data_IF_855423606246
#
_entry.id   IF_855423606246
#
_cell.length_a   1.000
_cell.length_b   1.000
_cell.length_c   1.000
_cell.angle_alpha   90.00
_cell.angle_beta   90.00
_cell.angle_gamma   90.00
#
_symmetry.space_group_name_H-M   'P 1'
#
loop_
_entity.id
_entity.type
_entity.pdbx_description
1 polymer ?
#
# COMPACT_ATOMS: atom_id res chain seq x y z
N UNK A 1 4.74 10.50 24.28
CA UNK A 1 3.42 9.20 24.08
C UNK A 1 4.61 8.04 23.23
N UNK A 2 4.74 7.06 23.88
CA UNK A 2 5.30 6.00 23.59
C UNK A 2 4.38 5.25 22.38
N UNK A 3 4.33 5.48 21.45
CA UNK A 3 3.74 4.24 20.44
C UNK A 3 4.35 3.12 20.65
N UNK A 4 4.12 1.85 21.06
CA UNK A 4 5.01 0.76 21.21
C UNK A 4 4.76 -0.06 20.07
N UNK A 5 5.63 -0.13 19.31
CA UNK A 5 5.35 -0.54 18.50
C UNK A 5 5.57 -2.61 18.37
N UNK A 6 4.52 -2.82 18.20
CA UNK A 6 3.81 -4.62 18.34
C UNK A 6 4.91 -5.29 17.32
N UNK A 7 5.03 -6.48 18.24
CA UNK A 7 6.36 -7.51 17.55
C UNK A 7 5.68 -7.48 15.94
N UNK A 8 6.72 -7.17 15.48
CA UNK A 8 6.90 -7.69 13.74
C UNK A 8 7.11 -8.83 13.86
N UNK A 9 6.18 -10.29 13.86
CA UNK A 9 6.08 -11.24 13.60
C UNK A 9 6.37 -12.20 12.10
N UNK A 10 7.49 -12.07 12.25
CA UNK A 10 8.12 -12.69 10.80
C UNK A 10 7.62 -14.16 11.02
N UNK A 11 6.57 -14.65 11.01
CA UNK A 11 5.37 -15.57 10.96
C UNK A 11 6.07 -16.79 9.80
N UNK A 12 6.40 -18.30 10.32
CA UNK A 12 6.94 -19.18 9.50
C UNK A 12 6.74 -19.22 8.03
N UNK A 13 7.20 -19.14 7.37
CA UNK A 13 7.52 -18.19 5.64
C UNK A 13 6.64 -19.57 4.94
N UNK A 14 6.71 -20.69 5.25
CA UNK A 14 6.18 -21.81 4.18
C UNK A 14 4.41 -21.75 4.35
N UNK A 15 4.30 -21.68 5.59
CA UNK A 15 2.40 -21.73 5.35
C UNK A 15 1.13 -20.84 4.80
N UNK A 16 2.73 -19.82 5.62
CA UNK A 16 1.90 -18.39 5.19
C UNK A 16 2.07 -17.71 3.93
N UNK A 17 2.67 -17.78 2.74
CA UNK A 17 3.17 -17.84 1.11
C UNK A 17 1.68 -18.25 1.02
N UNK A 18 1.76 -19.88 1.52
CA UNK A 18 0.90 -20.64 0.32
C UNK A 18 -0.50 -20.02 0.47
N UNK A 19 -0.63 -19.88 2.09
CA UNK A 19 -2.32 -19.18 2.26
C UNK A 19 -2.71 -18.06 1.57
N UNK A 20 -1.42 -16.72 1.44
CA UNK A 20 -2.17 -15.40 0.78
C UNK A 20 -1.83 -16.22 -0.62
N UNK A 21 -1.47 -16.97 -1.47
CA UNK A 21 -1.30 -17.28 -2.90
C UNK A 21 -3.06 -17.79 -2.74
N UNK A 22 -3.40 -18.87 -2.21
CA UNK A 22 -4.88 -19.03 -2.12
C UNK A 22 -6.13 -18.06 -2.36
N UNK A 23 -5.85 -17.48 -1.24
CA UNK A 23 -6.76 -15.85 -0.96
C UNK A 23 -6.42 -14.92 -2.66
N UNK A 24 -5.39 -14.67 -2.91
CA UNK A 24 -5.12 -14.36 -4.51
C UNK A 24 -5.76 -15.03 -5.36
N UNK A 25 -5.59 -16.44 -5.49
CA UNK A 25 -6.47 -16.97 -6.47
C UNK A 25 -7.92 -16.76 -6.30
N UNK A 26 -8.52 -17.04 -4.82
CA UNK A 26 -9.48 -17.10 -4.71
C UNK A 26 -10.44 -15.70 -5.07
N UNK A 27 -9.54 -14.74 -4.75
CA UNK A 27 -10.05 -13.25 -5.45
C UNK A 27 -10.04 -13.32 -6.83
N UNK A 28 -9.23 -13.66 -7.45
CA UNK A 28 -8.76 -13.57 -9.25
C UNK A 28 -10.57 -14.53 -9.94
N UNK A 29 -10.50 -15.73 -9.28
CA UNK A 29 -11.76 -16.61 -9.70
C UNK A 29 -13.00 -15.75 -8.99
N UNK A 30 -13.66 -15.63 -8.18
CA UNK A 30 -14.39 -14.71 -7.70
C UNK A 30 -14.91 -13.10 -8.54
N UNK A 31 -13.76 -12.12 -8.52
CA UNK A 31 -13.69 -11.08 -9.72
C UNK A 31 -14.17 -11.35 -11.44
N UNK A 32 -13.38 -12.61 -11.78
CA UNK A 32 -13.81 -12.97 -12.99
C UNK A 32 -14.85 -14.06 -12.90
N UNK A 33 -15.32 -14.44 -12.54
CA UNK A 33 -17.23 -15.31 -11.84
C UNK A 33 -18.16 -13.73 -12.24
N UNK A 34 -17.76 -12.77 -11.26
CA UNK A 34 -18.33 -11.72 -10.68
C UNK A 34 -18.95 -11.08 -12.30
N UNK A 35 -17.48 -10.82 -13.16
CA UNK A 35 -17.47 -9.91 -14.32
C UNK A 35 -18.43 -10.37 -15.63
N UNK A 36 -17.84 -11.88 -15.46
CA UNK A 36 -19.03 -12.86 -16.44
C UNK A 36 -20.42 -13.30 -15.39
N UNK A 37 -21.27 -12.59 -14.67
CA UNK A 37 -22.34 -13.33 -14.02
C UNK A 37 -23.47 -13.15 -15.19
N UNK A 38 -23.49 -11.93 -15.96
CA UNK A 38 -24.72 -11.95 -16.82
C UNK A 38 -24.51 -12.96 -17.70
N UNK A 39 -23.82 -13.55 -18.60
CA UNK A 39 -23.42 -14.52 -19.30
C UNK A 39 -23.48 -15.79 -18.79
N UNK A 40 -23.16 -16.16 -17.57
CA UNK A 40 -23.36 -17.26 -16.53
C UNK A 40 -24.57 -17.69 -16.31
N UNK A 41 -25.87 -16.16 -16.31
CA UNK A 41 -27.18 -16.33 -16.32
C UNK A 41 -28.44 -16.45 -17.14
N UNK A 42 -27.60 -16.48 -18.58
CA UNK A 42 -27.80 -16.06 -19.46
C UNK A 42 -27.22 -17.91 -20.14
N UNK A 43 -26.45 -18.34 -19.66
CA UNK A 43 -26.56 -20.05 -20.50
C UNK A 43 -27.30 -20.84 -19.30
N UNK A 44 -27.31 -20.36 -18.10
CA UNK A 44 -28.30 -21.04 -16.97
C UNK A 44 -29.17 -20.92 -16.88
N UNK A 45 -30.09 -22.15 -16.95
CA UNK A 45 -31.64 -21.59 -16.85
C UNK A 45 -31.66 -22.21 -15.10
N UNK A 46 -31.57 -21.20 -14.32
CA UNK A 46 -32.06 -20.82 -13.11
C UNK A 46 -33.55 -20.11 -13.06
N UNK A 47 -34.34 -20.16 -11.82
CA UNK A 47 -34.99 -19.55 -11.75
C UNK A 47 -34.73 -18.49 -11.17
N UNK A 48 -35.45 -17.03 -11.19
CA UNK A 48 -35.34 -15.53 -11.37
C UNK A 48 -35.06 -15.11 -9.45
N UNK A 49 -35.61 -15.80 -8.46
CA UNK A 49 -35.15 -16.27 -7.64
C UNK A 49 -33.26 -16.64 -6.94
N UNK A 50 -33.15 -17.57 -7.64
CA UNK A 50 -31.60 -18.07 -7.54
C UNK A 50 -30.66 -16.88 -8.08
N UNK A 51 -31.60 -16.44 -9.02
CA UNK A 51 -30.44 -15.74 -9.84
C UNK A 51 -30.18 -14.29 -8.70
N UNK A 52 -31.23 -13.56 -8.19
CA UNK A 52 -30.73 -13.00 -7.63
C UNK A 52 -30.12 -13.04 -6.13
N UNK A 53 -30.44 -14.00 -5.66
CA UNK A 53 -29.59 -14.50 -4.37
C UNK A 53 -28.23 -14.78 -4.84
N UNK A 54 -27.89 -15.27 -5.81
CA UNK A 54 -26.27 -15.53 -6.21
C UNK A 54 -25.93 -14.34 -6.59
N UNK A 55 -26.50 -13.39 -7.46
CA UNK A 55 -25.89 -11.68 -7.46
C UNK A 55 -25.83 -11.24 -6.36
N UNK A 56 -26.63 -11.09 -5.30
CA UNK A 56 -26.04 -10.27 -3.72
C UNK A 56 -25.28 -11.13 -3.12
N UNK A 57 -25.07 -12.31 -3.17
CA UNK A 57 -24.00 -12.98 -2.57
C UNK A 57 -22.37 -12.79 -3.22
N UNK A 58 -22.53 -13.17 -4.65
CA UNK A 58 -21.31 -12.53 -5.54
C UNK A 58 -20.94 -11.18 -5.34
N UNK A 59 -22.27 -9.94 -4.92
CA UNK A 59 -21.88 -8.76 -5.05
C UNK A 59 -21.19 -8.48 -3.54
N UNK A 60 -21.81 -9.17 -2.84
CA UNK A 60 -21.28 -9.14 -1.19
C UNK A 60 -19.97 -9.77 -1.43
N UNK A 61 -19.34 -10.58 -1.56
CA UNK A 61 -18.10 -11.17 -1.64
C UNK A 61 -17.15 -10.45 -2.29
N UNK A 62 -17.65 -10.05 -3.33
CA UNK A 62 -16.93 -8.97 -4.17
C UNK A 62 -16.37 -7.54 -3.57
N UNK A 63 -17.03 -7.24 -2.86
CA UNK A 63 -17.22 -6.09 -1.84
C UNK A 63 -15.66 -6.56 -1.13
N UNK A 64 -16.24 -7.49 -0.19
CA UNK A 64 -15.53 -8.00 0.83
C UNK A 64 -14.02 -8.67 0.49
N UNK A 65 -13.73 -9.03 -0.88
CA UNK A 65 -12.97 -8.74 -0.92
C UNK A 65 -11.55 -8.02 -1.79
N UNK A 66 -12.56 -6.96 -2.31
CA UNK A 66 -12.15 -5.80 -2.68
C UNK A 66 -11.51 -4.93 -1.18
N UNK A 67 -12.00 -4.94 -0.11
CA UNK A 67 -11.65 -4.27 0.73
C UNK A 67 -10.47 -5.24 1.87
N UNK A 68 -10.58 -6.78 1.80
CA UNK A 68 -9.85 -7.97 2.29
C UNK A 68 -8.32 -7.47 2.12
N UNK A 69 -7.49 -7.24 3.06
CA UNK A 69 -5.85 -6.83 2.66
C UNK A 69 -5.54 -8.20 3.63
N UNK A 70 -4.95 -9.45 2.96
CA UNK A 70 -4.20 -10.33 3.74
C UNK A 70 -2.75 -9.81 3.12
N UNK A 71 -2.23 -8.74 4.67
CA UNK A 71 -0.81 -8.73 4.80
C UNK A 71 0.32 -9.67 5.18
N UNK A 72 1.06 -9.56 3.79
CA UNK A 72 2.34 -9.97 3.79
C UNK A 72 3.67 -9.22 4.89
N UNK A 73 3.13 -8.02 5.04
CA UNK A 73 4.18 -7.13 5.98
C UNK A 73 3.27 -7.04 7.43
N UNK A 74 3.80 -7.47 8.53
CA UNK A 74 3.33 -6.89 9.74
C UNK A 74 3.88 -5.53 10.70
N UNK A 75 2.72 -4.66 10.54
CA UNK A 75 3.67 -3.53 11.71
C UNK A 75 3.45 -1.89 10.88
N UNK A 76 3.27 -2.07 9.72
CA UNK A 76 3.03 -0.74 9.10
C UNK A 76 1.27 -0.74 8.62
N UNK A 77 0.43 0.17 8.83
CA UNK A 77 -0.37 0.08 7.63
C UNK A 77 -0.22 0.84 6.63
N UNK A 78 0.85 1.64 6.56
CA UNK A 78 1.17 2.32 5.04
C UNK A 78 1.90 1.31 4.20
N UNK A 79 2.80 0.51 4.61
CA UNK A 79 3.11 -0.53 3.73
C UNK A 79 2.48 -1.29 3.59
N UNK A 80 1.26 -2.08 4.16
CA UNK A 80 0.13 -3.14 4.13
C UNK A 80 -0.72 -2.46 2.58
N UNK A 81 -1.32 -1.03 2.87
CA UNK A 81 -2.07 -0.24 2.27
C UNK A 81 -1.56 -0.39 0.79
N UNK A 82 -0.08 0.02 0.57
CA UNK A 82 0.11 0.37 -0.74
C UNK A 82 0.77 -1.16 -1.24
N UNK A 83 0.85 -2.23 -0.54
CA UNK A 83 0.97 -3.67 -1.08
C UNK A 83 -0.64 -4.02 -1.54
N UNK A 84 -1.29 -3.53 -0.90
CA UNK A 84 -3.15 -3.62 -1.80
C UNK A 84 -3.40 -3.25 -2.53
N UNK A 85 -2.85 -1.99 -2.85
CA UNK A 85 -3.24 -1.17 -4.16
C UNK A 85 -2.57 -1.87 -5.68
N UNK A 86 -0.89 -2.32 -5.20
CA UNK A 86 -0.41 -3.36 -6.33
C UNK A 86 -0.66 -4.22 -6.15
N UNK A 87 -1.43 -5.20 -5.15
CA UNK A 87 -2.11 -6.84 -5.73
C UNK A 87 -3.38 -6.33 -6.36
N UNK A 88 -4.35 -5.18 -6.78
CA UNK A 88 -5.38 -4.64 -6.98
C UNK A 88 -5.06 -4.72 -8.31
N UNK A 89 -3.94 -3.54 -8.86
CA UNK A 89 -3.28 -3.49 -10.31
C UNK A 89 -3.39 -4.65 -10.49
N UNK A 90 -2.27 -5.71 -10.11
CA UNK A 90 -2.10 -6.92 -11.10
C UNK A 90 -3.58 -7.66 -11.21
N UNK A 91 -4.07 -7.68 -10.11
CA UNK A 91 -5.55 -8.69 -10.02
C UNK A 91 -5.81 -8.21 -10.99
N UNK A 92 -6.11 -7.01 -11.49
CA UNK A 92 -6.63 -6.25 -12.30
C UNK A 92 -6.53 -6.85 -13.73
N UNK A 93 -5.15 -6.68 -13.65
CA UNK A 93 -4.47 -6.97 -15.17
C UNK A 93 -4.41 -8.49 -15.56
N UNK A 94 -4.67 -9.30 -14.87
CA UNK A 94 -4.38 -10.77 -14.93
C UNK A 94 -6.20 -11.26 -15.56
N UNK A 95 -7.10 -10.51 -14.49
CA UNK A 95 -8.33 -10.03 -14.73
C UNK A 95 -8.52 -10.38 -16.18
N UNK A 96 -8.09 -8.97 -16.82
CA UNK A 96 -8.20 -8.46 -18.04
C UNK A 96 -7.61 -9.40 -19.19
N UNK A 97 -6.61 -9.98 -18.94
CA UNK A 97 -6.18 -11.61 -19.48
C UNK A 97 -7.23 -12.25 -19.79
N UNK A 98 -7.90 -12.48 -18.87
CA UNK A 98 -8.94 -13.86 -18.53
C UNK A 98 -10.05 -13.41 -19.05
N UNK A 99 -10.30 -11.97 -18.53
CA UNK A 99 -11.42 -11.98 -19.63
C UNK A 99 -11.63 -11.62 -21.55
N UNK A 100 -10.17 -11.28 -21.48
CA UNK A 100 -9.99 -11.14 -23.29
C UNK A 100 -10.35 -12.92 -23.99
N UNK A 101 -9.50 -13.72 -23.32
CA UNK A 101 -9.99 -15.38 -23.90
C UNK A 101 -11.60 -15.67 -22.82
N UNK A 102 -12.33 -15.43 -22.21
CA UNK A 102 -13.09 -15.72 -21.95
C UNK A 102 -14.10 -15.33 -23.08
N UNK A 103 -14.04 -13.63 -23.61
CA UNK A 103 -15.15 -12.98 -24.53
C UNK A 103 -14.77 -13.91 -25.96
N UNK A 104 -13.27 -14.03 -26.03
CA UNK A 104 -13.12 -14.59 -27.50
C UNK A 104 -13.63 -16.00 -27.53
N UNK A 105 -13.73 -16.81 -26.35
CA UNK A 105 -14.52 -18.35 -26.70
C UNK A 105 -15.71 -17.92 -26.84
N UNK A 106 -16.51 -16.91 -26.11
CA UNK A 106 -18.25 -16.59 -25.95
C UNK A 106 -18.37 -16.66 -27.36
N UNK A 107 -17.75 -15.33 -28.10
CA UNK A 107 -17.73 -14.90 -29.43
C UNK A 107 -17.23 -16.19 -30.51
N UNK A 108 -16.49 -16.74 -30.26
CA UNK A 108 -16.07 -18.05 -31.32
C UNK A 108 -17.44 -18.77 -31.17
N UNK A 109 -17.82 -19.27 -30.26
CA UNK A 109 -18.69 -20.43 -29.61
C UNK A 109 -20.20 -19.99 -30.29
N UNK A 110 -20.48 -18.84 -30.69
CA UNK A 110 -21.74 -17.96 -30.60
C UNK A 110 -22.61 -18.32 -29.92
N UNK A 111 -21.88 -18.74 -28.29
CA UNK A 111 -22.88 -18.99 -27.05
C UNK A 111 -24.15 -18.03 -26.76
N UNK A 112 -23.86 -16.52 -26.45
CA UNK A 112 -24.40 -15.38 -26.49
C UNK A 112 -25.03 -14.54 -27.46
N UNK A 113 -26.02 -13.98 -27.42
CA UNK A 113 -26.65 -12.86 -27.88
C UNK A 113 -25.87 -12.10 -27.93
N UNK A 114 -25.16 -11.47 -28.90
CA UNK A 114 -24.31 -9.96 -29.46
C UNK A 114 -24.57 -9.21 -28.51
N UNK A 115 -25.77 -8.42 -28.16
CA UNK A 115 -26.37 -7.24 -27.18
C UNK A 115 -26.31 -7.99 -25.45
N UNK A 116 -26.34 -9.04 -25.46
CA UNK A 116 -25.88 -10.08 -24.01
C UNK A 116 -24.44 -10.03 -23.25
N UNK A 117 -23.71 -10.06 -25.29
CA UNK A 117 -21.91 -10.02 -24.55
C UNK A 117 -21.56 -8.64 -24.03
N UNK A 118 -22.57 -7.45 -25.21
CA UNK A 118 -22.22 -6.08 -24.54
C UNK A 118 -22.66 -5.44 -23.51
N UNK A 119 -23.42 -6.43 -23.16
CA UNK A 119 -23.75 -6.10 -21.08
C UNK A 119 -22.85 -6.65 -20.35
N UNK A 120 -22.62 -7.90 -20.62
CA UNK A 120 -21.18 -8.65 -19.89
C UNK A 120 -20.25 -8.04 -20.07
N UNK A 121 -19.78 -7.32 -20.84
CA UNK A 121 -18.62 -7.02 -21.29
C UNK A 121 -18.59 -5.51 -20.58
N UNK A 122 -19.90 -4.69 -20.48
CA UNK A 122 -20.28 -3.76 -19.59
C UNK A 122 -19.99 -3.46 -18.46
N UNK A 123 -20.76 -4.89 -17.43
CA UNK A 123 -20.55 -4.83 -16.32
C UNK A 123 -18.69 -5.35 -15.61
N UNK A 124 -18.10 -6.15 -16.94
CA UNK A 124 -16.77 -5.95 -16.39
C UNK A 124 -15.56 -5.32 -17.00
N UNK A 125 -16.50 -4.44 -17.29
CA UNK A 125 -15.56 -2.63 -17.86
C UNK A 125 -15.79 -2.23 -16.36
N UNK A 126 -16.75 -2.09 -15.85
CA UNK A 126 -17.63 -1.35 -14.77
C UNK A 126 -16.54 -1.56 -13.60
N UNK A 127 -16.66 -3.34 -13.01
CA UNK A 127 -16.05 -3.73 -11.64
C UNK A 127 -14.43 -3.52 -12.19
N UNK A 128 -13.98 -3.88 -13.38
CA UNK A 128 -12.52 -3.77 -13.48
C UNK A 128 -11.97 -2.51 -13.08
N UNK A 129 -12.81 -1.14 -13.41
CA UNK A 129 -12.27 -0.06 -13.52
C UNK A 129 -12.49 0.58 -12.19
N UNK A 130 -13.42 -0.05 -11.17
CA UNK A 130 -13.68 0.02 -9.61
C UNK A 130 -12.40 -0.53 -9.05
N UNK A 131 -12.20 -1.55 -9.15
CA UNK A 131 -10.24 -1.91 -8.58
C UNK A 131 -9.22 -1.36 -9.42
N UNK A 132 -9.05 -0.86 -10.68
CA UNK A 132 -8.26 -0.33 -11.13
C UNK A 132 -8.17 1.15 -10.09
N UNK A 133 -9.22 1.49 -9.88
CA UNK A 133 -9.30 3.24 -9.30
C UNK A 133 -9.14 3.01 -7.93
N UNK A 134 -9.31 1.99 -7.15
CA UNK A 134 -9.15 1.99 -5.83
C UNK A 134 -7.69 1.39 -5.62
N UNK A 135 -6.91 0.47 -6.23
CA UNK A 135 -5.52 0.20 -6.10
C UNK A 135 -4.66 1.17 -6.92
N UNK A 136 -5.28 2.63 -7.42
CA UNK A 136 -4.40 3.78 -7.76
C UNK A 136 -4.86 4.59 -6.55
N UNK A 137 -5.82 4.65 -6.10
CA UNK A 137 -5.66 5.58 -4.86
C UNK A 137 -5.31 5.05 -3.61
N UNK A 138 -4.91 3.92 -3.24
CA UNK A 138 -4.33 3.22 -2.44
C UNK A 138 -2.63 3.63 -2.49
N UNK A 139 -2.51 3.31 -4.06
CA UNK A 139 -0.55 4.09 -4.46
C UNK A 139 -0.85 5.72 -3.93
N UNK A 140 -1.52 6.36 -4.51
CA UNK A 140 -1.43 8.29 -4.58
C UNK A 140 -1.39 8.01 -3.14
N UNK A 141 -2.49 7.91 -2.16
CA UNK A 141 -2.19 7.78 -0.59
C UNK A 141 -1.44 7.51 0.41
N UNK A 142 -0.95 6.44 -0.25
CA UNK A 142 0.83 6.02 0.30
C UNK A 142 2.28 5.43 0.09
N UNK A 143 1.91 5.63 -1.50
CA UNK A 143 3.31 6.59 -1.94
C UNK A 143 4.00 7.35 -1.87
N UNK A 144 5.13 7.40 -1.38
CA UNK A 144 6.09 8.40 -1.29
C UNK A 144 7.17 8.91 -2.67
N UNK A 145 7.18 8.07 -3.42
CA UNK A 145 8.19 8.14 -4.46
C UNK A 145 6.84 8.40 -6.00
N UNK A 146 5.89 7.67 -5.65
CA UNK A 146 4.98 8.16 -7.24
C UNK A 146 4.32 9.61 -6.48
N UNK A 147 4.79 10.26 -7.50
CA UNK A 147 4.53 11.75 -7.70
C UNK A 147 3.40 12.37 -8.13
N UNK A 148 2.48 13.17 -7.50
CA UNK A 148 1.20 14.00 -8.08
C UNK A 148 1.53 13.90 -9.14
N UNK A 149 2.05 14.33 -10.37
CA UNK A 149 1.95 14.77 -11.45
C UNK A 149 1.59 13.72 -12.75
N UNK A 150 2.02 12.39 -12.05
CA UNK A 150 1.39 11.40 -12.74
C UNK A 150 0.02 10.75 -12.41
N UNK A 151 -0.41 10.90 -11.42
CA UNK A 151 -2.08 10.98 -11.42
C UNK A 151 -2.67 11.86 -11.82
N UNK A 152 -2.31 13.24 -12.05
CA UNK A 152 -2.52 14.26 -12.79
C UNK A 152 -2.55 13.87 -14.03
N UNK A 153 -1.38 13.51 -14.38
CA UNK A 153 -1.17 12.82 -16.03
C UNK A 153 -2.14 11.70 -16.41
N UNK A 154 -2.53 10.72 -15.08
CA UNK A 154 -3.32 9.47 -15.66
C UNK A 154 -5.34 10.06 -15.63
N UNK A 155 -5.27 11.21 -15.68
CA UNK A 155 -7.06 11.53 -15.15
C UNK A 155 -6.91 12.46 -16.26
N UNK A 156 -5.81 13.43 -16.59
CA UNK A 156 -6.39 14.04 -17.69
C UNK A 156 -6.21 13.46 -19.58
N UNK A 157 -5.22 12.40 -19.29
CA UNK A 157 -4.80 11.59 -20.28
C UNK A 157 -6.16 10.13 -20.64
N UNK A 158 -6.79 10.11 -19.87
CA UNK A 158 -7.84 8.98 -19.35
C UNK A 158 -8.46 8.37 -20.78
N UNK A 159 -8.81 9.42 -21.68
CA UNK A 159 -8.91 9.15 -23.29
C UNK A 159 -8.68 8.17 -23.99
N UNK A 160 -6.84 8.15 -23.84
CA UNK A 160 -5.98 7.75 -24.40
C UNK A 160 -5.44 6.65 -24.24
N UNK A 161 -6.27 5.36 -24.37
CA UNK A 161 -5.90 4.13 -23.60
C UNK A 161 -4.70 3.84 -23.54
N UNK A 162 -4.02 4.03 -24.76
CA UNK A 162 -2.50 2.95 -24.74
C UNK A 162 -1.36 3.82 -23.66
N UNK A 163 -2.11 5.41 -23.87
CA UNK A 163 -0.56 5.96 -23.28
C UNK A 163 -1.49 6.18 -21.54
N UNK A 164 -2.10 6.05 -21.59
CA UNK A 164 -3.27 5.49 -19.78
C UNK A 164 -2.36 3.86 -19.36
N UNK A 165 -2.44 3.40 -20.01
CA UNK A 165 -1.99 1.66 -19.83
C UNK A 165 -0.21 2.11 -19.58
N UNK A 166 0.57 2.81 -20.39
CA UNK A 166 1.82 2.72 -19.89
C UNK A 166 1.54 3.71 -18.95
N UNK A 167 1.13 4.67 -17.98
CA UNK A 167 1.48 5.42 -16.84
C UNK A 167 0.88 4.43 -15.83
N UNK A 168 -0.32 3.62 -16.01
CA UNK A 168 -0.41 2.85 -15.11
C UNK A 168 0.57 2.05 -14.63
N UNK A 169 1.24 1.36 -15.64
CA UNK A 169 2.44 0.26 -15.67
C UNK A 169 3.49 0.62 -14.95
N UNK A 170 3.55 2.23 -15.33
CA UNK A 170 4.66 3.34 -14.93
C UNK A 170 4.34 3.28 -13.06
N UNK A 171 3.36 3.34 -12.66
CA UNK A 171 2.85 4.00 -11.17
C UNK A 171 3.33 2.88 -10.64
N UNK A 172 2.36 1.32 -11.13
CA UNK A 172 2.78 0.58 -10.47
C UNK A 172 4.12 -0.10 -10.08
N UNK A 173 5.19 -0.01 -11.04
CA UNK A 173 6.62 -0.28 -10.86
C UNK A 173 7.16 0.40 -10.15
N UNK A 174 6.86 1.85 -9.81
CA UNK A 174 7.37 3.17 -9.33
C UNK A 174 6.97 2.12 -8.10
N UNK A 175 6.05 2.31 -7.27
CA UNK A 175 5.18 1.87 -6.32
C UNK A 175 5.34 0.35 -5.34
N UNK A 176 5.58 -0.80 -7.22
CA UNK A 176 6.34 -2.17 -6.42
C UNK A 176 7.82 -1.99 -6.35
N UNK A 177 8.67 -1.06 -6.25
CA UNK A 177 9.73 -1.06 -5.94
C UNK A 177 9.93 -0.33 -4.88
N UNK A 178 9.47 1.00 -4.16
CA UNK A 178 9.11 1.06 -3.05
C UNK A 178 8.83 0.33 -1.96
N UNK A 179 7.76 -0.56 -2.26
CA UNK A 179 7.31 -1.33 -1.37
C UNK A 179 8.07 -2.70 -1.25
N UNK A 180 9.20 -2.96 -2.29
CA UNK A 180 10.36 -4.09 -1.98
C UNK A 180 11.58 -3.66 -1.25
N UNK A 181 11.59 -2.15 -1.80
CA UNK A 181 12.89 -1.47 -0.55
C UNK A 181 12.36 -1.39 0.88
N UNK A 182 11.23 -0.52 0.87
CA UNK A 182 10.61 -0.60 2.25
C UNK A 182 10.67 -2.07 3.33
N UNK A 183 10.00 -3.16 2.77
CA UNK A 183 10.07 -4.61 3.04
C UNK A 183 11.37 -4.87 3.33
N UNK A 184 12.41 -4.67 2.55
CA UNK A 184 14.07 -4.98 2.20
C UNK A 184 14.47 -4.41 4.08
N UNK A 185 14.25 -3.09 3.83
CA UNK A 185 14.38 -1.98 4.85
C UNK A 185 14.14 -2.56 6.41
N UNK A 186 12.77 -3.11 6.48
CA UNK A 186 12.24 -3.25 7.46
C UNK A 186 12.76 -4.95 8.42
N UNK A 187 12.96 -5.80 6.88
CA UNK A 187 14.28 -7.00 7.38
C UNK A 187 15.08 -7.19 8.17
N UNK A 188 16.17 -5.48 7.41
CA UNK A 188 16.95 -5.73 8.22
C UNK A 188 17.07 -4.81 9.43
N UNK A 189 16.62 -4.44 9.93
CA UNK A 189 15.27 -3.58 10.62
C UNK A 189 15.26 -4.54 12.18
N UNK A 190 14.82 -5.04 12.19
CA UNK A 190 14.42 -6.50 12.87
C UNK A 190 16.08 -6.87 12.99
N UNK A 191 16.49 -7.88 11.93
CA UNK A 191 17.85 -8.35 12.58
C UNK A 191 18.91 -7.58 13.31
N UNK A 192 19.21 -6.10 13.13
CA UNK A 192 19.53 -4.98 13.54
C UNK A 192 19.04 -4.59 14.76
N UNK A 193 17.90 -5.20 15.09
CA UNK A 193 17.35 -4.07 16.82
C UNK A 193 17.78 -5.33 17.83
N UNK A 194 18.62 -6.54 17.37
CA UNK A 194 19.04 -7.51 18.17
C UNK A 194 20.61 -7.32 18.85
N UNK A 195 20.90 -6.43 17.51
CA UNK A 195 22.79 -6.31 17.86
C UNK A 195 22.68 -4.85 17.79
N UNK A 196 22.54 -3.65 18.20
CA UNK A 196 21.96 -2.67 19.36
C UNK A 196 22.99 -1.90 18.25
N UNK A 197 23.55 -1.84 17.09
CA UNK A 197 24.48 -1.57 16.29
C UNK A 197 25.00 0.20 16.68
N UNK A 198 23.81 0.90 17.01
CA UNK A 198 23.68 2.43 17.29
C UNK A 198 24.09 3.05 19.19
N UNK A 199 24.44 1.56 19.90
CA UNK A 199 24.13 1.67 21.15
C UNK A 199 25.54 2.38 21.40
N UNK A 200 25.27 3.73 21.77
CA UNK A 200 26.34 4.26 22.24
C UNK A 200 26.71 4.35 23.85
N UNK A 201 27.79 4.82 24.60
CA UNK A 201 28.16 4.86 26.03
C UNK A 201 27.20 5.79 26.50
N UNK A 202 27.12 7.07 25.53
CA UNK A 202 26.59 8.27 26.47
C UNK A 202 25.30 8.52 25.27
N UNK A 203 24.10 8.95 25.77
CA UNK A 203 23.46 9.55 25.13
C UNK A 203 23.34 10.33 23.66
N UNK A 204 22.87 10.32 22.57
CA UNK A 204 23.26 11.37 21.54
C UNK A 204 22.09 12.61 21.72
N UNK A 205 22.81 13.84 21.80
CA UNK A 205 22.40 15.30 21.72
C UNK A 205 21.85 15.53 20.67
N UNK A 206 20.96 15.75 19.62
CA UNK A 206 20.34 16.44 18.90
C UNK A 206 20.14 17.85 18.96
N UNK A 207 21.59 19.11 18.32
CA UNK A 207 21.22 20.09 18.68
C UNK A 207 20.67 20.79 17.10
N UNK A 208 19.85 21.81 17.09
CA UNK A 208 19.12 22.46 15.58
C UNK A 208 19.82 23.45 15.82
N UNK A 209 19.84 24.34 14.20
CA UNK A 209 20.52 25.39 14.23
C UNK A 209 19.29 26.38 14.45
N UNK A 210 20.06 27.76 14.10
CA UNK A 210 19.04 29.12 14.14
C UNK A 210 18.02 28.89 13.58
N UNK A 211 16.87 29.57 14.14
CA UNK A 211 15.50 29.31 13.07
C UNK A 211 14.55 27.93 12.64
N UNK A 212 15.06 26.87 13.10
CA UNK A 212 14.09 25.66 12.79
C UNK A 212 13.46 25.00 14.32
N UNK A 213 13.50 25.39 15.40
CA UNK A 213 12.79 24.78 16.64
C UNK A 213 10.99 25.14 16.27
N UNK A 214 10.94 26.49 16.00
CA UNK A 214 10.16 26.76 16.16
C UNK A 214 8.80 26.45 15.01
N UNK A 215 9.63 25.94 14.12
CA UNK A 215 8.30 25.43 12.88
C UNK A 215 8.27 23.99 13.61
N UNK A 216 7.21 23.87 14.15
CA UNK A 216 6.96 21.58 14.18
C UNK A 216 6.71 21.23 13.25
N UNK A 217 6.16 21.88 12.19
CA UNK A 217 6.09 21.06 10.50
C UNK A 217 7.24 20.39 10.10
N UNK A 218 8.20 21.68 10.23
CA UNK A 218 9.51 20.75 9.71
C UNK A 218 10.62 20.10 10.69
N UNK A 219 10.50 18.68 10.18
CA UNK A 219 11.48 17.81 10.96
C UNK A 219 12.98 17.86 10.50
N UNK A 220 13.90 19.10 11.31
CA UNK A 220 15.21 19.46 10.75
C UNK A 220 15.96 17.61 10.42
N UNK A 221 15.77 16.77 11.41
CA UNK A 221 16.38 15.98 11.47
C UNK A 221 16.17 14.91 10.52
N UNK A 222 14.85 14.77 9.97
CA UNK A 222 13.88 14.09 9.24
C UNK A 222 13.90 12.63 9.93
N UNK A 223 14.13 11.20 9.26
CA UNK A 223 14.04 10.04 9.68
C UNK A 223 15.22 9.75 10.43
N UNK A 224 16.40 10.24 10.91
CA UNK A 224 17.91 9.79 10.97
C UNK A 224 17.25 9.29 12.95
N UNK A 225 16.70 10.43 13.57
CA UNK A 225 16.27 10.00 15.09
C UNK A 225 15.92 8.39 15.07
N UNK A 226 14.53 8.41 14.57
CA UNK A 226 13.99 7.68 14.38
C UNK A 226 14.93 6.10 14.15
N UNK A 227 15.95 6.05 13.09
CA UNK A 227 16.39 5.15 12.47
C UNK A 227 17.64 4.80 13.81
N UNK A 228 18.23 5.79 14.34
CA UNK A 228 18.90 5.64 15.32
C UNK A 228 18.57 4.84 16.62
N UNK A 229 17.30 5.38 17.18
CA UNK A 229 16.74 4.90 17.98
C UNK A 229 16.23 3.44 17.74
N UNK A 230 15.81 3.26 16.78
CA UNK A 230 15.26 1.44 16.08
C UNK A 230 16.52 0.53 16.25
N UNK A 231 18.10 0.95 16.19
CA UNK A 231 19.08 0.51 16.33
C UNK A 231 19.57 0.88 17.96
N UNK A 232 19.10 1.01 18.98
CA UNK A 232 19.86 0.75 20.21
C UNK A 232 20.22 3.12 20.90
N UNK A 233 20.18 3.46 20.28
CA UNK A 233 20.98 4.59 20.20
C UNK A 233 19.73 5.65 21.00
N UNK A 234 20.22 5.84 22.54
CA UNK A 234 19.51 6.59 23.43
C UNK A 234 19.38 8.68 22.84
N UNK A 235 18.02 8.60 22.35
CA UNK A 235 18.25 10.35 21.74
C UNK A 235 17.82 11.15 22.49
N UNK A 236 18.43 12.22 22.59
CA UNK A 236 17.86 13.92 23.14
C UNK A 236 17.77 14.93 22.53
N UNK A 237 17.07 15.64 22.44
CA UNK A 237 16.87 17.01 21.61
C UNK A 237 16.99 18.46 22.28
N UNK A 238 18.13 19.26 21.96
CA UNK A 238 18.23 20.13 22.21
C UNK A 238 17.26 21.16 22.53
N UNK A 239 16.94 21.83 23.70
CA UNK A 239 15.71 22.70 23.39
C UNK A 239 16.44 24.09 23.92
N UNK A 240 17.38 24.27 23.30
CA UNK A 240 18.07 25.88 23.00
C UNK A 240 17.13 26.78 22.63
N UNK A 241 16.85 28.14 22.88
CA UNK A 241 15.88 28.99 21.62
C UNK A 241 16.89 29.54 20.40
N UNK A 242 16.12 29.84 19.12
CA UNK A 242 16.41 29.64 18.33
C UNK A 242 17.26 30.69 17.91
N UNK A 243 16.60 32.24 18.41
CA UNK A 243 16.77 33.48 18.14
C UNK A 243 17.83 34.55 19.15
N UNK A 244 18.49 33.19 20.07
CA UNK A 244 19.64 34.07 21.04
C UNK A 244 20.65 33.94 20.59
N UNK A 245 21.85 34.67 21.32
CA UNK A 245 22.95 34.83 21.33
C UNK A 245 23.86 33.28 21.86
N UNK A 246 25.01 33.06 21.39
CA UNK A 246 25.53 31.39 21.00
C UNK A 246 25.78 31.30 22.39
N UNK A 247 26.17 32.04 23.56
CA UNK A 247 26.70 32.21 24.72
C UNK A 247 25.92 32.01 25.57
N UNK A 248 24.18 32.15 24.89
CA UNK A 248 23.01 31.63 26.19
C UNK A 248 22.82 30.18 25.51
N UNK A 249 22.58 30.35 24.41
CA UNK A 249 22.38 28.68 23.72
C UNK A 249 23.08 27.60 24.46
N UNK A 250 24.74 28.02 24.68
CA UNK A 250 25.49 27.57 25.51
C UNK A 250 25.25 26.70 26.56
N UNK A 251 24.90 28.01 27.78
CA UNK A 251 24.34 27.60 28.74
C UNK A 251 23.14 27.02 29.36
N UNK A 252 22.03 27.10 28.17
CA UNK A 252 20.74 25.91 28.06
C UNK A 252 21.38 24.43 27.72
N UNK A 253 22.11 24.36 26.95
CA UNK A 253 22.72 22.94 26.38
C UNK A 253 23.71 22.31 27.52
N UNK A 254 24.06 23.47 27.81
CA UNK A 254 25.42 22.81 29.48
C UNK A 254 24.04 22.72 30.30
N UNK A 255 23.45 23.43 30.73
CA UNK A 255 22.36 22.88 31.86
C UNK A 255 21.72 21.61 31.49
N UNK A 256 21.06 21.55 30.30
CA UNK A 256 20.13 20.16 30.01
C UNK A 256 21.20 18.94 29.95
N UNK A 257 22.33 19.11 29.48
CA UNK A 257 23.77 18.05 29.21
C UNK A 257 23.97 17.23 30.86
N UNK A 258 23.85 18.21 31.71
CA UNK A 258 23.70 18.42 33.41
C UNK A 258 22.43 17.05 34.02
N UNK A 259 21.63 17.78 33.37
CA UNK A 259 20.39 17.22 33.78
C UNK A 259 20.06 15.91 33.11
N UNK A 260 20.79 15.55 32.13
CA UNK A 260 20.75 14.02 31.10
C UNK A 260 21.70 13.16 31.83
N UNK A 261 22.58 13.64 32.20
CA UNK A 261 23.65 12.66 33.35
C UNK A 261 23.24 12.09 34.85
N UNK A 262 22.44 13.43 35.28
CA UNK A 262 21.99 12.70 36.38
C UNK A 262 20.67 12.32 37.04
N UNK A 263 20.22 11.58 35.20
CA UNK A 263 19.18 10.52 35.29
C UNK A 263 19.76 9.28 34.33
#
# INVERSE_FOLDING_TARGET
>A
LGRTAGPVFVLNGGNMKTEIRGIRLARLLLFWFAGNLTAFFALAHFAVGWKILIGILTGIAFLFFQFFHPHTVAGEKKLASLEHGCNLLRTGAVWLVLECVTVGILIWSHALFWALELVNLGVFALLCWAIVFQGLLHIALHSSQVKLPWHIALFFLWWMPVLNLFLIVHIYRTAKHELHLECAKAECDIVRKESEICKTRYPILLVHGIFFRDWQLFNYWGRIPAELQKNGAVIFYGKQQSAQSISESARELAAQIKAICTE
#
